data_IF_965970559964
#
_entry.id   IF_965970559964
#
_cell.length_a   1.000
_cell.length_b   1.000
_cell.length_c   1.000
_cell.angle_alpha   90.00
_cell.angle_beta   90.00
_cell.angle_gamma   90.00
#
_symmetry.space_group_name_H-M   'P 1'
#
loop_
_entity.id
_entity.type
_entity.pdbx_description
1 polymer ?
#
# COMPACT_ATOMS: atom_id res chain seq x y z
N UNK A 1 -26.59 -20.11 4.76
CA UNK A 1 -25.17 -20.29 4.69
C UNK A 1 -24.06 -20.26 3.81
N UNK A 2 -24.41 -20.42 2.72
CA UNK A 2 -23.40 -21.01 1.43
C UNK A 2 -22.86 -19.28 1.17
N UNK A 3 -23.92 -18.47 0.88
CA UNK A 3 -23.58 -17.22 0.59
C UNK A 3 -21.94 -16.37 1.41
N UNK A 4 -22.18 -16.58 2.15
CA UNK A 4 -21.14 -16.07 3.93
C UNK A 4 -19.57 -17.01 3.39
N UNK A 5 -19.91 -18.16 3.52
CA UNK A 5 -18.52 -19.01 3.13
C UNK A 5 -17.72 -18.62 1.74
N UNK A 6 -18.70 -18.12 0.51
CA UNK A 6 -18.36 -17.85 -0.95
C UNK A 6 -17.66 -16.62 -0.61
N UNK A 7 -18.16 -15.73 0.03
CA UNK A 7 -17.62 -14.05 0.22
C UNK A 7 -16.41 -14.62 1.20
N UNK A 8 -15.85 -15.21 2.20
CA UNK A 8 -15.17 -15.89 3.10
C UNK A 8 -13.61 -16.60 2.39
N UNK A 9 -14.50 -17.02 1.25
CA UNK A 9 -13.13 -17.62 0.51
C UNK A 9 -12.50 -16.68 -0.66
N UNK A 10 -13.73 -15.93 -1.29
CA UNK A 10 -12.67 -15.02 -2.18
C UNK A 10 -11.68 -13.83 -1.06
N UNK A 11 -12.16 -13.67 -0.22
CA UNK A 11 -11.69 -13.22 0.70
C UNK A 11 -10.01 -13.38 0.32
N UNK A 12 -9.84 -14.82 1.45
CA UNK A 12 -8.79 -15.52 1.13
C UNK A 12 -8.10 -15.44 0.19
N UNK A 13 -8.52 -15.96 -1.06
CA UNK A 13 -8.39 -16.06 -2.58
C UNK A 13 -7.29 -14.76 -2.93
N UNK A 14 -8.30 -13.68 -2.11
CA UNK A 14 -7.55 -12.54 -3.04
C UNK A 14 -6.05 -11.70 -1.75
N UNK A 15 -6.29 -12.19 -0.71
CA UNK A 15 -4.99 -12.18 0.50
C UNK A 15 -3.94 -13.49 -0.33
N UNK A 16 -4.43 -14.16 -0.65
CA UNK A 16 -3.41 -14.94 -0.95
C UNK A 16 -2.49 -14.46 -2.26
N UNK A 17 -3.45 -14.09 -3.10
CA UNK A 17 -2.97 -13.48 -4.84
C UNK A 17 -2.31 -12.35 -4.29
N UNK A 18 -2.45 -11.25 -2.82
CA UNK A 18 -1.52 -10.03 -2.65
C UNK A 18 -0.12 -10.90 -1.97
N UNK A 19 0.06 -11.83 -1.14
CA UNK A 19 0.51 -12.61 -0.20
C UNK A 19 1.41 -13.31 -1.87
N UNK A 20 1.12 -13.96 -2.99
CA UNK A 20 2.01 -14.56 -4.00
C UNK A 20 2.95 -13.34 -4.61
N UNK A 21 2.06 -12.04 -4.79
CA UNK A 21 3.32 -11.48 -5.24
C UNK A 21 4.23 -10.79 -4.67
N UNK A 22 3.95 -10.05 -3.45
CA UNK A 22 5.03 -9.74 -2.13
C UNK A 22 6.37 -10.95 -2.65
N UNK A 23 5.52 -12.71 -2.07
CA UNK A 23 6.73 -13.36 -1.99
C UNK A 23 7.46 -13.07 -3.35
N UNK A 24 6.90 -13.12 -4.76
CA UNK A 24 7.12 -13.27 -5.83
C UNK A 24 9.00 -12.11 -6.34
N UNK A 25 8.71 -10.93 -5.01
CA UNK A 25 9.28 -10.23 -5.32
C UNK A 25 10.86 -10.33 -4.53
N UNK A 26 11.97 -9.70 -5.28
CA UNK A 26 13.07 -10.33 -4.39
C UNK A 26 13.71 -9.21 -3.35
N UNK A 27 12.95 -8.15 -2.54
CA UNK A 27 12.88 -6.59 -2.12
C UNK A 27 12.43 -6.85 -0.90
N UNK A 28 12.70 -6.02 0.08
CA UNK A 28 12.09 -5.98 1.68
C UNK A 28 11.09 -5.35 1.18
N UNK A 29 9.94 -5.89 1.40
CA UNK A 29 8.76 -5.39 1.41
C UNK A 29 7.61 -5.41 3.19
N UNK A 30 7.52 -3.73 3.22
CA UNK A 30 6.57 -4.09 4.51
C UNK A 30 5.07 -4.11 4.41
N UNK A 31 4.46 -3.89 5.15
CA UNK A 31 3.02 -4.59 5.34
C UNK A 31 2.66 -4.34 6.21
N UNK A 32 1.50 -3.24 5.85
CA UNK A 32 0.53 -2.63 7.44
C UNK A 32 -0.56 -2.78 6.93
N UNK A 33 -1.13 -4.00 7.98
CA UNK A 33 -2.33 -4.02 7.52
C UNK A 33 -3.82 -3.14 8.51
N UNK A 34 -5.23 -3.57 8.35
CA UNK A 34 -6.11 -2.58 9.23
C UNK A 34 -5.75 -2.89 10.39
N UNK A 35 -5.33 -3.60 11.33
CA UNK A 35 -5.22 -3.45 12.39
C UNK A 35 -3.78 -2.42 13.28
N UNK A 36 -2.88 -2.59 12.24
CA UNK A 36 -1.97 -1.59 12.31
C UNK A 36 -2.07 -0.33 12.11
N UNK A 37 -3.37 0.16 10.59
CA UNK A 37 -3.88 1.12 10.42
C UNK A 37 -4.61 1.89 10.96
N UNK A 38 -5.67 1.19 11.82
CA UNK A 38 -6.46 1.56 12.59
C UNK A 38 -6.24 1.77 14.24
N UNK A 39 -4.74 1.33 14.60
CA UNK A 39 -4.45 1.79 15.93
C UNK A 39 -3.66 2.97 16.01
N UNK A 40 -3.38 3.18 14.63
CA UNK A 40 -2.33 4.53 14.49
C UNK A 40 -3.03 5.61 14.84
N UNK A 41 -2.26 6.75 16.15
CA UNK A 41 -2.50 8.10 16.10
C UNK A 41 -2.51 9.38 15.11
N UNK A 42 -1.87 8.47 14.29
CA UNK A 42 -1.60 9.66 12.99
C UNK A 42 -2.34 10.32 12.28
N UNK A 43 -2.29 11.45 12.18
CA UNK A 43 -3.23 12.62 10.83
C UNK A 43 -3.46 11.61 9.68
N UNK A 44 -2.93 11.24 9.20
CA UNK A 44 -2.95 11.15 7.70
C UNK A 44 -1.46 9.96 7.70
N UNK A 45 -1.38 9.79 5.98
CA UNK A 45 -0.59 8.59 5.88
C UNK A 45 0.51 9.00 5.62
N UNK A 46 1.01 10.80 5.13
CA UNK A 46 2.35 10.84 5.22
C UNK A 46 3.07 11.19 6.62
N UNK A 47 2.60 11.79 7.54
CA UNK A 47 2.84 11.03 9.10
C UNK A 47 2.76 9.77 9.55
N UNK A 48 1.68 9.07 9.14
CA UNK A 48 2.29 7.44 9.48
C UNK A 48 3.93 6.82 9.36
N UNK A 49 3.50 7.18 7.52
CA UNK A 49 4.81 6.62 7.29
C UNK A 49 6.21 6.85 6.97
N UNK A 50 5.83 8.56 7.87
CA UNK A 50 7.18 9.02 8.66
C UNK A 50 7.26 8.43 10.05
N UNK A 51 6.54 7.87 10.70
CA UNK A 51 6.72 7.29 11.87
C UNK A 51 7.13 5.79 11.61
N UNK A 52 7.16 5.27 10.75
CA UNK A 52 7.99 3.68 10.24
C UNK A 52 8.97 3.66 10.15
N UNK A 53 10.08 3.16 11.21
CA UNK A 53 11.15 2.34 11.25
C UNK A 53 12.19 2.47 9.79
N UNK A 54 12.86 2.66 8.85
CA UNK A 54 13.32 2.12 7.73
C UNK A 54 12.81 2.34 6.71
N UNK A 55 11.83 3.57 6.75
CA UNK A 55 11.33 4.51 5.55
C UNK A 55 11.80 5.83 5.84
N UNK A 56 11.89 6.88 5.07
CA UNK A 56 13.18 8.16 5.52
C UNK A 56 12.19 8.79 4.26
N UNK A 57 10.87 9.39 4.52
CA UNK A 57 10.50 10.58 3.97
C UNK A 57 11.05 12.09 3.79
N UNK A 58 11.19 12.63 2.73
CA UNK A 58 11.98 13.84 2.60
C UNK A 58 11.15 14.63 1.87
N UNK A 59 10.92 16.14 2.19
CA UNK A 59 10.60 17.31 1.37
C UNK A 59 11.27 17.32 -0.21
N UNK A 60 11.21 17.25 -1.62
CA UNK A 60 11.66 17.18 -2.52
C UNK A 60 11.54 18.57 -3.62
N UNK A 61 11.14 19.72 -2.94
CA UNK A 61 10.53 21.26 -2.70
C UNK A 61 8.84 21.03 -3.36
N UNK A 62 8.63 20.47 -4.04
CA UNK A 62 6.95 20.34 -4.88
C UNK A 62 6.04 19.06 -4.44
N UNK A 63 6.80 18.04 -4.06
CA UNK A 63 6.25 16.62 -3.53
C UNK A 63 7.21 16.02 -2.97
N UNK A 64 6.80 14.89 -1.85
CA UNK A 64 7.73 13.83 -1.13
C UNK A 64 7.89 13.09 -1.98
N UNK A 65 9.79 12.42 -1.34
CA UNK A 65 9.95 11.64 -1.87
C UNK A 65 11.10 10.64 -0.58
N UNK A 66 11.31 9.74 -0.45
CA UNK A 66 12.08 8.42 -0.07
C UNK A 66 13.87 8.68 -0.51
N UNK A 67 14.52 8.38 1.24
CA UNK A 67 15.81 8.86 1.01
C UNK A 67 15.93 7.44 1.20
N UNK A 68 16.95 6.83 -0.12
CA UNK A 68 17.10 5.07 -0.27
C UNK A 68 18.96 5.39 -0.51
N UNK A 69 19.78 4.66 0.12
CA UNK A 69 21.20 4.52 0.24
C UNK A 69 21.66 6.25 -0.06
N UNK A 70 21.32 7.02 1.12
CA UNK A 70 21.61 8.79 0.43
C UNK A 70 21.21 9.32 -0.40
N UNK A 71 20.23 8.86 -1.30
CA UNK A 71 19.48 9.61 -2.05
C UNK A 71 18.51 9.86 -2.35
N UNK A 72 17.74 11.28 -2.74
CA UNK A 72 16.20 11.58 -3.37
C UNK A 72 16.00 10.50 -4.51
N UNK A 73 14.54 9.61 -4.08
CA UNK A 73 14.15 9.03 -4.86
C UNK A 73 12.81 9.11 -4.82
N UNK A 74 12.31 10.10 -6.04
CA UNK A 74 10.38 10.05 -6.02
C UNK A 74 9.81 8.49 -6.28
N UNK A 75 9.12 7.92 -5.08
CA UNK A 75 8.26 6.85 -5.25
C UNK A 75 7.22 6.63 -6.18
N UNK A 76 7.14 5.23 -6.65
CA UNK A 76 6.08 5.10 -7.50
C UNK A 76 5.07 4.94 -6.44
N UNK A 77 3.89 5.64 -6.54
CA UNK A 77 2.43 5.61 -5.50
C UNK A 77 1.23 4.73 -6.33
N UNK A 78 1.20 3.27 -5.94
CA UNK A 78 -0.49 2.76 -6.55
C UNK A 78 -1.51 2.88 -5.62
N UNK A 79 -2.46 3.08 -5.87
CA UNK A 79 -3.48 3.32 -4.86
C UNK A 79 -4.78 2.61 -5.99
N UNK A 80 -5.19 1.26 -4.91
CA UNK A 80 -6.55 1.07 -5.86
C UNK A 80 -5.78 0.02 -7.36
N UNK A 81 -4.15 -0.64 -7.17
CA UNK A 81 -4.10 -0.72 -8.17
C UNK A 81 -4.08 0.04 -9.56
N UNK A 82 -4.41 1.48 -9.16
CA UNK A 82 -4.28 2.58 -10.42
C UNK A 82 -2.28 3.51 -9.84
N UNK A 83 -1.60 3.94 -10.76
CA UNK A 83 -0.24 4.50 -10.91
C UNK A 83 -1.10 5.75 -10.58
N UNK A 84 -0.34 6.47 -9.74
CA UNK A 84 -0.51 8.33 -9.18
C UNK A 84 0.52 8.70 -9.35
N UNK A 85 0.30 9.53 -10.37
CA UNK A 85 1.65 11.05 -10.08
C UNK A 85 1.43 11.54 -9.24
N UNK A 86 3.29 11.41 -8.65
CA UNK A 86 3.55 12.03 -7.40
C UNK A 86 2.23 11.53 -6.58
N UNK A 87 2.25 10.59 -6.46
CA UNK A 87 1.13 9.75 -5.58
C UNK A 87 1.04 10.13 -3.91
N UNK A 88 2.33 10.09 -3.23
CA UNK A 88 2.93 10.65 -2.22
C UNK A 88 2.01 11.70 -1.94
N UNK A 89 1.98 12.92 -2.20
CA UNK A 89 0.88 14.32 -2.31
C UNK A 89 -0.34 13.85 -2.49
N UNK A 90 -0.74 12.82 -2.94
CA UNK A 90 -2.36 12.29 -3.02
C UNK A 90 -2.47 11.30 -1.93
N UNK A 91 -1.47 10.76 -0.96
CA UNK A 91 -1.41 9.93 0.03
C UNK A 91 -1.81 10.81 1.27
N UNK A 92 -1.46 11.92 1.19
CA UNK A 92 -1.75 12.84 2.40
C UNK A 92 -3.22 13.37 2.48
N UNK A 93 -4.06 12.84 1.47
CA UNK A 93 -5.27 13.23 1.47
C UNK A 93 -6.07 11.93 2.41
N UNK A 94 -5.36 10.53 2.81
CA UNK A 94 -6.00 9.63 3.21
C UNK A 94 -5.75 9.45 4.35
N UNK A 95 -6.77 9.25 5.72
CA UNK A 95 -6.45 8.81 6.99
C UNK A 95 -6.32 7.71 6.91
N UNK A 96 -5.11 6.91 7.93
CA UNK A 96 -4.31 5.59 8.13
C UNK A 96 -5.60 4.13 8.20
N UNK A 97 -6.72 5.08 8.76
CA UNK A 97 -7.79 3.70 9.12
C UNK A 97 -8.83 3.78 7.71
N UNK A 98 -8.40 4.58 7.14
CA UNK A 98 -9.85 4.60 5.54
C UNK A 98 -8.90 3.94 4.44
N UNK A 99 -7.80 3.27 5.01
CA UNK A 99 -7.10 2.02 3.94
C UNK A 99 -7.06 0.46 4.97
N UNK A 100 -7.50 -0.50 3.68
CA UNK A 100 -7.37 -1.46 4.43
C UNK A 100 -6.08 -2.39 4.42
N UNK A 101 -5.48 -1.70 3.73
CA UNK A 101 -3.96 -2.71 3.10
C UNK A 101 -2.68 -1.29 2.93
N UNK A 102 -1.91 -1.41 3.21
CA UNK A 102 -0.83 -0.68 2.73
C UNK A 102 0.52 -1.70 2.79
N UNK A 103 1.21 -1.31 1.30
CA UNK A 103 2.38 -2.20 0.63
C UNK A 103 3.43 -1.26 0.35
N UNK A 104 4.72 -1.70 1.16
CA UNK A 104 5.67 -0.72 0.88
C UNK A 104 7.08 -1.40 0.47
N UNK A 105 7.08 -1.28 -1.04
CA UNK A 105 8.69 -1.99 -1.43
C UNK A 105 9.60 -1.29 -1.75
N UNK A 106 10.41 -2.36 -1.24
CA UNK A 106 11.73 -1.87 -1.64
C UNK A 106 12.30 -0.46 -0.59
N UNK A 107 12.34 0.02 0.50
CA UNK A 107 12.61 1.05 0.94
C UNK A 107 11.66 2.13 0.50
N UNK A 108 10.40 1.75 -0.05
CA UNK A 108 9.66 3.15 0.12
C UNK A 108 9.48 3.44 -1.34
N UNK A 109 10.37 2.74 -2.42
CA UNK A 109 10.60 3.08 -3.95
C UNK A 109 9.20 2.85 -4.40
N UNK A 110 8.43 2.14 -4.02
CA UNK A 110 7.04 1.47 -4.50
C UNK A 110 6.26 1.85 -3.48
N UNK A 111 4.82 2.15 -3.35
CA UNK A 111 4.32 2.02 -2.34
C UNK A 111 2.37 1.59 -2.82
N UNK A 112 2.08 0.87 -2.20
CA UNK A 112 0.83 0.40 -2.83
C UNK A 112 -0.38 1.10 -1.44
N UNK A 113 -1.48 1.37 -1.80
CA UNK A 113 -2.20 1.44 -0.95
C UNK A 113 -3.91 0.59 -1.10
N UNK A 114 -4.30 0.30 -0.58
CA UNK A 114 -6.24 -0.20 -0.72
C UNK A 114 -6.75 0.56 0.23
N UNK A 115 -8.14 0.17 -0.80
CA UNK A 115 -9.17 1.14 -0.05
C UNK A 115 -10.54 0.08 0.66
N UNK A 116 -11.07 0.37 1.75
CA UNK A 116 -11.47 -0.51 2.41
C UNK A 116 -12.97 -1.28 0.63
N UNK A 117 -13.33 0.37 -0.03
CA UNK A 117 -13.81 -0.26 -1.16
C UNK A 117 -13.71 -1.14 -2.14
N UNK A 118 -12.37 -0.79 -2.48
CA UNK A 118 -11.22 -1.61 -3.42
C UNK A 118 -11.43 -2.96 -3.32
N UNK A 119 -11.09 -3.68 -1.96
CA UNK A 119 -10.97 -4.90 -1.26
C UNK A 119 -12.60 -5.75 -1.33
N UNK A 120 -13.71 -4.80 -1.38
CA UNK A 120 -14.53 -5.75 -1.04
C UNK A 120 -15.35 -5.88 -2.97
N UNK A 121 -14.66 -4.60 -3.73
CA UNK A 121 -15.14 -4.98 -5.44
C UNK A 121 -13.98 -5.96 -5.46
N UNK A 122 -12.84 -6.28 -5.02
CA UNK A 122 -12.28 -7.71 -5.55
C UNK A 122 -12.99 -8.80 -5.20
N UNK A 123 -13.50 -8.97 -4.05
CA UNK A 123 -14.40 -10.06 -3.48
C UNK A 123 -15.63 -10.15 -4.60
N UNK A 124 -16.01 -9.31 -4.94
CA UNK A 124 -17.33 -9.48 -5.78
C UNK A 124 -16.65 -9.30 -7.08
N UNK A 125 -15.89 -8.95 -8.34
CA UNK A 125 -15.17 -9.03 -9.17
C UNK A 125 -14.01 -9.21 -9.41
N UNK A 126 -12.91 -10.44 -9.32
CA UNK A 126 -11.47 -10.43 -8.76
C UNK A 126 -11.23 -9.88 -10.59
N UNK A 127 -9.73 -8.98 -10.35
CA UNK A 127 -9.33 -8.11 -11.46
C UNK A 127 -7.56 -8.57 -11.34
N UNK A 128 -6.91 -8.92 -12.16
CA UNK A 128 -5.42 -8.98 -11.98
C UNK A 128 -4.79 -7.82 -11.65
N UNK A 129 -4.19 -8.25 -10.74
CA UNK A 129 -3.24 -7.24 -9.60
C UNK A 129 -2.04 -7.05 -11.26
N UNK A 130 -1.79 -5.94 -10.81
CA UNK A 130 -0.28 -4.78 -11.66
C UNK A 130 1.01 -5.90 -10.99
N UNK A 131 1.89 -5.96 -12.06
CA UNK A 131 3.39 -6.72 -11.13
C UNK A 131 3.85 -5.30 -10.31
N UNK A 132 4.76 -5.76 -9.38
CA UNK A 132 5.48 -5.06 -9.10
C UNK A 132 6.64 -4.55 -9.75
N UNK A 133 6.92 -3.18 -9.36
CA UNK A 133 8.14 -2.32 -10.37
C UNK A 133 9.48 -3.43 -10.36
N UNK A 134 9.95 -3.28 -11.38
CA UNK A 134 11.51 -3.80 -10.81
C UNK A 134 12.16 -2.60 -10.58
N UNK A 135 13.22 -3.12 -9.46
CA UNK A 135 13.87 -1.87 -8.38
C UNK A 135 15.24 -2.49 -8.66
#
# INVERSE_FOLDING_TARGET
IEGLEVVADRIRSFDRQLRRRRNGTAVSTRVFDQERLLSSGSFDMIEFLEAEPGLRIADCGAYYCVVRRGRLEVPQVYIDEVPIFRGMDQLRFYQPHELHLVEVYAQGREIRAYTHQFMERMVRRPMALLPVGRF
#
